data_IF_103629855894
#
_entry.id   IF_103629855894
#
_cell.length_a   1.000
_cell.length_b   1.000
_cell.length_c   1.000
_cell.angle_alpha   90.00
_cell.angle_beta   90.00
_cell.angle_gamma   90.00
#
_symmetry.space_group_name_H-M   'P 1'
#
loop_
_entity.id
_entity.type
_entity.pdbx_description
1 polymer ?
#
# COMPACT_ATOMS: atom_id res chain seq x y z
N UNK A 1 -17.98 -26.60 18.19
CA UNK A 1 -16.86 -26.73 17.87
C UNK A 1 -17.05 -26.38 16.58
N UNK A 2 -16.08 -25.03 16.27
CA UNK A 2 -14.36 -24.53 16.76
C UNK A 2 -15.19 -23.05 16.92
N UNK A 3 -14.80 -22.04 17.35
CA UNK A 3 -14.56 -20.69 17.65
C UNK A 3 -12.95 -20.30 17.35
N UNK A 4 -12.58 -19.23 16.63
CA UNK A 4 -11.78 -18.42 17.27
C UNK A 4 -10.94 -17.32 16.02
N UNK A 5 -11.62 -15.85 16.95
CA UNK A 5 -10.90 -14.77 16.61
C UNK A 5 -10.28 -14.21 15.14
N UNK A 6 -11.57 -13.07 14.98
CA UNK A 6 -11.33 -11.81 14.14
C UNK A 6 -11.64 -11.14 14.42
N UNK A 7 -10.94 -10.44 15.46
CA UNK A 7 -11.28 -9.16 16.29
C UNK A 7 -9.90 -8.65 16.74
N UNK A 8 -9.31 -7.21 15.59
CA UNK A 8 -8.51 -6.41 16.21
C UNK A 8 -9.40 -4.87 15.35
N UNK A 9 -10.51 -4.52 15.95
CA UNK A 9 -10.52 -3.56 16.91
C UNK A 9 -9.61 -2.27 17.07
N UNK A 10 -10.40 -1.24 16.39
CA UNK A 10 -10.75 0.17 16.22
C UNK A 10 -11.66 0.71 16.57
N UNK A 11 -11.77 0.38 18.31
CA UNK A 11 -13.30 1.17 19.02
C UNK A 11 -12.64 2.25 19.37
N UNK A 12 -13.24 3.54 19.04
CA UNK A 12 -13.60 4.44 19.53
C UNK A 12 -14.60 4.66 21.31
N UNK A 13 -14.14 4.94 22.03
CA UNK A 13 -14.54 5.17 23.05
C UNK A 13 -14.26 6.00 24.47
N UNK A 14 -14.81 7.10 25.01
CA UNK A 14 -14.54 8.05 26.17
C UNK A 14 -13.45 7.84 27.42
N UNK A 15 -12.78 9.21 27.86
CA UNK A 15 -12.59 9.17 28.70
C UNK A 15 -13.56 8.48 30.21
N UNK A 16 -12.40 7.46 30.55
CA UNK A 16 -13.25 7.67 32.46
C UNK A 16 -11.13 7.49 32.84
N UNK A 17 -10.86 8.48 33.47
CA UNK A 17 -9.46 8.23 34.55
C UNK A 17 -9.89 7.71 35.87
N UNK A 18 -9.64 6.29 36.21
CA UNK A 18 -9.14 5.32 37.98
C UNK A 18 -8.27 5.54 38.09
N UNK A 19 -7.26 6.06 38.47
CA UNK A 19 -6.18 5.59 39.06
C UNK A 19 -5.11 4.46 38.59
N UNK A 20 -4.12 5.44 38.24
CA UNK A 20 -2.63 4.79 38.59
C UNK A 20 -2.36 3.81 37.64
N UNK A 21 -1.96 3.39 36.57
CA UNK A 21 -1.33 3.48 35.14
C UNK A 21 -1.71 3.26 34.45
N UNK A 22 -2.12 4.75 33.44
CA UNK A 22 -2.07 4.30 32.39
C UNK A 22 -1.20 3.85 31.70
N UNK A 23 -1.32 2.39 31.18
CA UNK A 23 -0.37 1.79 29.82
C UNK A 23 -1.09 2.83 28.79
N UNK A 24 0.12 3.79 28.33
CA UNK A 24 0.19 4.24 27.11
C UNK A 24 0.40 3.12 26.23
N UNK A 25 -1.01 2.82 25.33
CA UNK A 25 -1.01 1.58 24.35
C UNK A 25 -0.44 3.07 23.08
N UNK A 26 0.75 2.31 22.67
CA UNK A 26 1.75 3.20 21.77
C UNK A 26 0.62 3.35 20.91
N UNK A 27 0.53 4.63 20.35
CA UNK A 27 -0.19 5.23 19.07
C UNK A 27 0.81 4.36 18.27
N UNK A 28 0.37 3.63 17.13
CA UNK A 28 1.37 2.78 16.67
C UNK A 28 2.15 3.73 15.48
N UNK A 29 3.05 3.81 16.24
CA UNK A 29 4.26 4.68 15.44
C UNK A 29 4.05 4.62 13.67
N UNK A 30 3.55 6.07 13.16
CA UNK A 30 3.15 6.31 11.78
C UNK A 30 4.80 6.26 10.97
N UNK A 31 5.01 5.38 10.21
CA UNK A 31 6.14 6.25 10.01
C UNK A 31 6.18 7.54 9.04
N UNK A 32 7.85 7.93 8.79
CA UNK A 32 7.47 9.53 8.00
C UNK A 32 7.23 9.25 6.79
N UNK A 33 6.58 10.51 6.15
CA UNK A 33 6.87 10.06 4.69
C UNK A 33 8.12 10.30 3.82
N UNK A 34 8.07 9.45 3.31
CA UNK A 34 9.14 9.23 2.29
C UNK A 34 8.89 9.55 0.73
N UNK A 35 8.22 9.57 0.29
CA UNK A 35 7.51 9.73 -1.22
C UNK A 35 6.46 10.52 -1.10
N UNK A 36 6.00 11.19 -2.09
CA UNK A 36 4.71 11.56 -2.71
C UNK A 36 4.65 10.91 -4.35
N UNK A 37 3.44 10.91 -4.74
CA UNK A 37 3.24 10.67 -5.90
C UNK A 37 2.09 9.97 -6.86
N UNK A 38 2.04 9.48 -7.94
CA UNK A 38 0.81 8.86 -8.53
C UNK A 38 0.53 7.23 -8.13
N UNK A 39 0.02 6.36 -7.81
CA UNK A 39 0.17 5.44 -7.40
C UNK A 39 -1.01 4.59 -8.41
N UNK A 40 -0.66 3.70 -9.46
CA UNK A 40 -1.63 3.32 -10.04
C UNK A 40 -2.44 1.77 -9.48
N UNK A 41 -3.18 0.81 -10.01
CA UNK A 41 -3.54 -0.41 -9.54
C UNK A 41 -3.31 -1.51 -10.92
N UNK A 42 -3.46 -2.78 -10.58
CA UNK A 42 -3.78 -4.09 -11.65
C UNK A 42 -4.54 -5.03 -10.84
N UNK A 43 -5.02 -6.04 -11.57
CA UNK A 43 -5.98 -6.98 -10.78
C UNK A 43 -6.98 -7.36 -11.62
N UNK A 44 -7.38 -6.66 -12.80
CA UNK A 44 -8.87 -7.24 -12.84
C UNK A 44 -8.81 -8.62 -13.63
N UNK A 45 -7.79 -9.51 -13.20
CA UNK A 45 -7.80 -10.67 -13.29
C UNK A 45 -6.63 -11.38 -14.54
N UNK A 46 -6.47 -10.12 -15.10
CA UNK A 46 -5.21 -10.94 -16.37
C UNK A 46 -4.14 -11.55 -15.62
N UNK A 47 -3.53 -11.02 -14.32
CA UNK A 47 -2.26 -11.58 -13.76
C UNK A 47 -2.42 -12.35 -12.95
N UNK A 48 -3.17 -13.04 -12.43
CA UNK A 48 -3.42 -13.99 -10.98
C UNK A 48 -2.96 -15.30 -11.57
N UNK A 49 -2.26 -15.29 -10.58
CA UNK A 49 -0.93 -16.76 -10.41
C UNK A 49 0.06 -16.55 -11.21
N UNK A 50 0.55 -15.69 -11.72
CA UNK A 50 1.98 -15.16 -12.23
C UNK A 50 3.09 -15.00 -11.14
N UNK A 51 3.91 -15.48 -11.44
CA UNK A 51 5.10 -15.07 -10.71
C UNK A 51 5.73 -13.54 -10.89
N UNK A 52 4.92 -13.30 -9.02
CA UNK A 52 5.84 -11.65 -8.83
C UNK A 52 7.75 -11.96 -8.90
N UNK A 53 7.94 -10.59 -9.55
CA UNK A 53 9.64 -10.47 -9.26
C UNK A 53 9.99 -10.84 -7.39
N UNK A 54 9.58 -10.93 -6.71
CA UNK A 54 9.91 -11.94 -5.77
C UNK A 54 9.92 -13.82 -5.44
N UNK A 55 8.94 -13.58 -6.91
CA UNK A 55 9.39 -15.59 -6.76
C UNK A 55 7.78 -15.95 -5.97
N UNK A 56 7.07 -15.00 -5.56
CA UNK A 56 5.65 -15.46 -5.13
C UNK A 56 4.71 -15.56 -6.18
N UNK A 57 3.75 -16.32 -6.11
CA UNK A 57 2.54 -16.30 -7.14
C UNK A 57 1.72 -15.12 -6.59
N UNK A 58 1.19 -14.06 -7.94
CA UNK A 58 0.44 -12.97 -7.37
C UNK A 58 -1.21 -13.57 -7.18
N UNK A 59 -1.52 -12.59 -5.79
CA UNK A 59 -2.80 -12.60 -5.32
C UNK A 59 -3.56 -11.50 -5.03
N UNK A 60 -3.97 -11.04 -6.34
CA UNK A 60 -4.66 -9.88 -6.30
C UNK A 60 -5.58 -9.68 -4.99
N UNK A 61 -6.42 -10.63 -4.44
CA UNK A 61 -6.59 -10.45 -2.94
C UNK A 61 -5.71 -9.74 -1.57
N UNK A 62 -4.28 -9.99 -2.32
CA UNK A 62 -3.78 -9.94 -0.90
C UNK A 62 -3.72 -8.03 -1.25
N UNK A 63 -3.04 -7.27 -0.07
CA UNK A 63 -2.54 -5.91 -0.07
C UNK A 63 -1.42 -5.78 -0.51
N UNK A 64 -0.83 -6.31 -1.82
CA UNK A 64 0.64 -6.11 -2.04
C UNK A 64 0.97 -4.94 -3.55
N UNK A 65 1.94 -4.90 -3.81
CA UNK A 65 2.44 -3.49 -4.47
C UNK A 65 3.56 -3.91 -5.09
N UNK A 66 3.96 -3.50 -5.90
CA UNK A 66 5.25 -2.85 -7.02
C UNK A 66 5.78 -2.06 -6.98
N UNK A 67 7.39 -1.86 -6.71
CA UNK A 67 7.68 -0.85 -6.40
C UNK A 67 9.39 -1.29 -7.05
N UNK A 68 9.93 0.00 -7.65
CA UNK A 68 11.31 0.25 -8.27
C UNK A 68 12.29 -0.12 -7.52
N UNK A 69 12.49 0.44 -6.41
CA UNK A 69 13.70 -0.06 -5.77
C UNK A 69 13.50 -0.57 -4.64
N UNK A 70 12.33 -0.56 -3.75
CA UNK A 70 11.70 -0.81 -2.56
C UNK A 70 12.49 -2.36 -1.79
N UNK A 71 13.33 -2.73 -0.88
CA UNK A 71 13.34 -4.10 -0.95
C UNK A 71 12.03 -4.72 -0.66
N UNK A 72 12.24 -6.00 -1.09
CA UNK A 72 10.66 -6.89 -1.00
C UNK A 72 11.17 -7.24 0.30
N UNK A 73 9.40 -7.13 0.84
CA UNK A 73 8.74 -7.34 2.39
C UNK A 73 8.70 -5.92 3.05
N UNK A 74 9.12 -5.08 2.18
CA UNK A 74 8.98 -3.52 2.60
C UNK A 74 7.54 -3.23 2.82
N UNK A 75 7.26 -2.75 4.37
CA UNK A 75 5.84 -2.67 4.31
C UNK A 75 5.50 -1.34 4.41
N UNK A 76 4.70 -0.96 3.98
CA UNK A 76 4.65 0.61 3.32
C UNK A 76 2.87 0.83 3.69
N UNK A 77 2.77 1.90 4.04
CA UNK A 77 1.69 2.87 4.82
C UNK A 77 1.22 3.72 3.32
N UNK A 78 0.23 3.31 2.80
CA UNK A 78 -0.21 4.34 1.29
C UNK A 78 -1.36 5.20 1.96
N UNK A 79 -1.41 6.09 1.84
CA UNK A 79 -2.50 7.69 2.32
C UNK A 79 -2.89 7.84 0.59
N UNK A 80 -3.82 7.69 0.49
CA UNK A 80 -4.68 8.69 -0.83
C UNK A 80 -4.66 9.65 -0.36
N UNK A 81 -4.19 11.06 -0.89
CA UNK A 81 -4.34 12.38 -0.28
C UNK A 81 -5.85 13.38 -0.84
N UNK A 82 -6.47 12.16 -1.21
CA UNK A 82 -7.90 12.68 -1.75
C UNK A 82 -9.16 12.57 -0.56
N UNK A 83 -8.80 11.11 -0.55
CA UNK A 83 -9.66 10.79 0.33
C UNK A 83 -9.38 10.62 1.85
N UNK A 84 -8.25 10.86 1.83
CA UNK A 84 -7.43 10.58 3.81
C UNK A 84 -7.26 9.34 4.03
N UNK A 85 -8.16 8.04 3.14
CA UNK A 85 -8.08 6.92 3.65
C UNK A 85 -6.31 5.85 3.84
N UNK A 86 -6.39 5.07 4.42
CA UNK A 86 -4.64 4.49 4.70
C UNK A 86 -5.22 2.86 4.44
N UNK A 87 -3.76 2.17 3.62
CA UNK A 87 -3.82 0.92 4.01
C UNK A 87 -2.36 1.02 3.59
N UNK A 88 -2.23 -0.50 4.47
CA UNK A 88 -1.01 -1.37 4.25
C UNK A 88 -0.54 -2.10 2.87
N UNK A 89 0.37 -2.19 2.65
CA UNK A 89 0.89 -3.02 1.55
C UNK A 89 2.52 -3.19 1.11
N UNK A 90 2.01 -4.79 0.91
CA UNK A 90 3.97 -5.52 1.42
C UNK A 90 4.39 -5.15 -0.09
N UNK A 91 5.96 -5.01 -0.03
CA UNK A 91 6.44 -4.79 -1.81
C UNK A 91 6.64 -6.15 -1.81
N UNK A 92 5.92 -6.49 -2.85
CA UNK A 92 6.07 -8.34 -3.34
C UNK A 92 6.68 -8.19 -4.77
N UNK A 93 6.62 -6.70 -5.89
CA UNK A 93 6.73 -6.85 -7.41
C UNK A 93 7.63 -5.79 -7.23
N UNK A 94 7.89 -5.55 -8.48
CA UNK A 94 8.51 -4.27 -9.30
C UNK A 94 7.53 -3.73 -10.59
N UNK A 95 7.96 -2.64 -10.38
CA UNK A 95 7.12 -1.21 -11.15
C UNK A 95 6.89 -0.03 -10.33
N UNK A 96 6.43 1.00 -11.38
CA UNK A 96 5.77 0.76 -12.40
C UNK A 96 6.92 1.15 -13.56
N UNK A 97 6.86 -0.06 -14.69
CA UNK A 97 7.77 0.09 -15.44
C UNK A 97 7.32 0.84 -16.95
N UNK A 98 6.47 0.88 -16.50
CA UNK A 98 5.47 1.87 -18.00
C UNK A 98 6.84 2.99 -18.78
N UNK A 99 7.29 2.69 -20.05
CA UNK A 99 7.89 4.04 -20.70
C UNK A 99 6.87 4.37 -21.88
N UNK A 100 7.31 5.53 -22.28
CA UNK A 100 6.90 6.16 -23.87
C UNK A 100 8.28 5.57 -24.63
N UNK A 101 7.75 5.05 -25.80
CA UNK A 101 8.70 4.85 -26.67
C UNK A 101 9.09 6.14 -27.69
N UNK A 102 10.03 5.58 -28.52
CA UNK A 102 10.74 6.78 -29.13
C UNK A 102 9.89 7.38 -30.30
N UNK A 103 8.66 6.75 -30.52
CA UNK A 103 7.22 7.52 -31.67
C UNK A 103 6.22 8.34 -30.53
N UNK A 104 6.52 8.01 -29.10
CA UNK A 104 5.58 8.86 -28.37
C UNK A 104 4.12 7.83 -28.26
N UNK A 105 4.25 6.83 -28.40
CA UNK A 105 3.32 5.67 -28.10
C UNK A 105 3.27 5.06 -27.43
N UNK A 106 2.51 4.55 -26.57
CA UNK A 106 2.55 3.27 -25.32
C UNK A 106 2.47 2.28 -25.68
N UNK A 107 3.53 1.56 -24.56
CA UNK A 107 3.25 -0.03 -24.40
C UNK A 107 2.79 0.38 -22.78
N UNK A 108 1.49 -0.73 -23.38
CA UNK A 108 1.06 -0.98 -21.80
C UNK A 108 0.21 0.14 -21.08
N UNK A 109 -0.82 0.19 -21.51
CA UNK A 109 -2.09 0.82 -21.48
C UNK A 109 -2.28 1.36 -19.74
N UNK A 110 -2.43 2.83 -19.41
CA UNK A 110 -2.48 3.90 -17.88
C UNK A 110 -3.66 4.50 -18.38
N UNK A 111 -5.22 4.76 -17.98
CA UNK A 111 -5.70 5.73 -18.77
C UNK A 111 -6.70 6.59 -17.28
N UNK A 112 -5.55 7.73 -16.66
CA UNK A 112 -6.37 8.96 -16.35
C UNK A 112 -5.66 9.67 -15.75
N UNK A 113 -4.45 10.55 -16.19
CA UNK A 113 -3.44 11.67 -15.46
C UNK A 113 -3.88 12.61 -16.48
N UNK A 114 -4.70 13.94 -16.27
CA UNK A 114 -4.51 15.33 -16.98
C UNK A 114 -3.22 15.81 -17.76
N UNK A 115 -2.08 15.52 -17.42
CA UNK A 115 -1.27 16.07 -17.95
C UNK A 115 -0.25 15.25 -18.48
N UNK A 116 -0.56 13.83 -18.67
CA UNK A 116 -0.03 12.94 -19.85
C UNK A 116 1.36 12.65 -19.85
N UNK A 117 2.70 13.29 -18.84
CA UNK A 117 3.90 13.07 -18.59
C UNK A 117 4.18 12.15 -17.18
N UNK A 118 3.72 11.34 -16.87
CA UNK A 118 3.71 10.77 -15.75
C UNK A 118 4.27 8.95 -15.27
N UNK A 119 4.76 9.70 -14.23
CA UNK A 119 6.08 8.70 -13.65
C UNK A 119 5.47 7.86 -12.46
N UNK A 120 4.35 7.10 -12.27
CA UNK A 120 4.30 6.54 -11.31
C UNK A 120 5.05 5.58 -9.94
N UNK A 121 4.78 6.11 -8.67
CA UNK A 121 5.90 5.71 -7.91
C UNK A 121 5.37 4.30 -7.38
N UNK A 122 4.41 3.60 -7.74
CA UNK A 122 3.91 2.33 -7.16
C UNK A 122 2.56 2.36 -8.04
N UNK A 123 2.45 0.87 -8.21
CA UNK A 123 1.35 -0.25 -8.79
C UNK A 123 0.78 -1.11 -7.27
N UNK A 124 -0.46 -1.08 -7.17
CA UNK A 124 -1.47 -1.59 -6.34
C UNK A 124 -2.13 -2.83 -6.83
N UNK A 125 -2.47 -3.92 -5.93
CA UNK A 125 -3.18 -5.00 -6.21
C UNK A 125 -4.65 -4.17 -5.93
N UNK A 126 -5.33 -4.94 -6.45
CA UNK A 126 -6.68 -4.37 -6.99
C UNK A 126 -7.48 -4.45 -5.26
N UNK A 127 -6.85 -5.40 -4.34
CA UNK A 127 -7.65 -5.28 -2.72
C UNK A 127 -7.26 -3.88 -2.32
N UNK A 128 -5.86 -3.61 -2.45
CA UNK A 128 -5.37 -2.29 -2.36
C UNK A 128 -6.04 -1.20 -2.38
N UNK A 129 -6.08 -1.40 -3.84
CA UNK A 129 -6.38 -0.32 -4.76
C UNK A 129 -7.97 0.13 -4.12
N UNK A 130 -9.07 -1.10 -3.72
CA UNK A 130 -10.46 -0.72 -3.00
C UNK A 130 -10.53 -0.68 -1.75
N UNK A 131 -9.33 -1.11 -1.11
CA UNK A 131 -9.06 -0.25 0.49
C UNK A 131 -8.65 1.56 0.35
N UNK A 132 -8.64 1.53 -0.81
CA UNK A 132 -7.73 3.22 -0.64
C UNK A 132 -9.05 4.18 -1.33
N UNK A 133 -10.06 3.17 -2.08
CA UNK A 133 -11.28 3.55 -2.55
C UNK A 133 -10.56 4.62 -4.07
N UNK A 134 -9.80 3.57 -4.84
CA UNK A 134 -9.04 4.04 -6.17
C UNK A 134 -9.48 3.56 -7.36
N UNK A 135 -10.37 2.49 -7.11
CA UNK A 135 -10.71 1.80 -7.92
C UNK A 135 -11.85 2.21 -9.28
N UNK A 136 -12.41 3.16 -9.12
CA UNK A 136 -13.21 4.18 -9.74
C UNK A 136 -12.78 5.16 -10.65
N UNK A 137 -11.36 5.77 -9.78
CA UNK A 137 -10.26 7.07 -10.44
C UNK A 137 -8.98 6.27 -11.47
N UNK A 138 -8.69 5.44 -11.09
CA UNK A 138 -7.64 4.88 -11.74
C UNK A 138 -6.49 5.81 -11.12
N UNK A 139 -5.52 6.62 -11.65
CA UNK A 139 -4.42 7.13 -10.93
C UNK A 139 -4.53 7.93 -9.58
N UNK A 140 -4.07 7.80 -8.71
CA UNK A 140 -4.42 8.82 -7.43
C UNK A 140 -2.89 9.20 -7.04
N UNK A 141 -3.06 10.50 -6.32
CA UNK A 141 -2.00 11.29 -5.92
C UNK A 141 -2.01 10.32 -4.31
N UNK A 142 -0.82 9.62 -3.83
CA UNK A 142 -0.75 8.85 -2.42
C UNK A 142 0.51 9.83 -1.84
N UNK A 143 0.31 9.50 -0.45
CA UNK A 143 2.40 9.56 0.77
C UNK A 143 2.23 8.31 0.66
N UNK A 144 3.85 7.76 0.45
CA UNK A 144 4.46 6.32 1.31
C UNK A 144 4.88 6.41 2.06
N UNK A 145 4.68 6.13 3.38
CA UNK A 145 5.30 6.06 4.85
C UNK A 145 5.98 4.72 5.06
N UNK A 146 7.04 4.63 5.12
CA UNK A 146 7.87 3.27 5.41
C UNK A 146 9.10 3.55 6.68
N UNK A 147 9.01 2.94 7.31
CA UNK A 147 10.43 2.80 7.92
C UNK A 147 12.00 2.46 6.77
N UNK A 148 12.99 3.52 7.62
CA UNK A 148 14.20 3.14 6.89
C UNK A 148 14.96 1.68 7.02
N UNK A 149 15.94 1.33 7.04
CA UNK A 149 17.01 0.58 7.69
C UNK A 149 17.96 1.26 9.20
N UNK A 150 17.35 2.75 8.38
CA UNK A 150 18.14 3.59 9.83
C UNK A 150 16.94 4.46 10.58
N UNK A 151 16.16 3.86 10.54
CA UNK A 151 14.89 4.05 11.55
C UNK A 151 13.77 3.02 11.57
N UNK A 152 14.08 1.75 11.96
CA UNK A 152 13.21 0.56 12.08
C UNK A 152 12.15 0.78 13.16
N UNK A 153 11.17 0.62 13.02
CA UNK A 153 10.01 0.60 14.15
C UNK A 153 10.57 -0.78 15.29
N UNK A 154 9.83 -0.50 16.23
CA UNK A 154 10.04 -0.85 17.51
C UNK A 154 8.91 -2.34 17.93
N UNK A 155 8.15 -2.81 16.47
CA UNK A 155 7.44 -4.50 17.02
C UNK A 155 7.76 -4.82 15.36
N UNK A 156 7.57 -6.13 15.25
CA UNK A 156 7.56 -7.06 13.88
C UNK A 156 6.48 -6.39 12.76
N UNK A 157 7.36 -5.85 11.65
CA UNK A 157 6.44 -5.38 10.33
C UNK A 157 5.12 -6.62 9.53
N UNK A 158 5.40 -7.62 10.05
CA UNK A 158 4.82 -8.58 8.87
C UNK A 158 3.36 -8.48 9.96
N UNK A 159 3.20 -8.35 11.10
CA UNK A 159 1.91 -7.81 12.01
C UNK A 159 0.96 -7.18 10.95
N UNK A 160 1.65 -6.12 10.26
CA UNK A 160 0.80 -4.99 9.43
C UNK A 160 0.13 -5.55 8.50
N UNK A 161 0.26 -6.51 7.48
CA UNK A 161 0.14 -7.19 6.44
C UNK A 161 -1.41 -7.92 6.65
N UNK A 162 -2.29 -7.69 6.67
CA UNK A 162 -3.97 -8.56 7.09
C UNK A 162 -3.74 -9.22 6.24
#
# INVERSE_FOLDING_TARGET
>A
MSLMNWVVLIAMYSQLAVGGDSIELSAVELPPVQQAGLASWYGDGAWHGDVTANGEAFDPMQYTCAHRSLPFDTMVLIENRANRRRVWCRINDRGPYGYVNDEGEWDFVVSSSPDKNWRGILDMSIATARALGTTEVGLQNVYLRYWTRNSPPNFHLAALNP
#
